data_IF_613655941927
#
_entry.id   IF_613655941927
#
_cell.length_a   1.000
_cell.length_b   1.000
_cell.length_c   1.000
_cell.angle_alpha   90.00
_cell.angle_beta   90.00
_cell.angle_gamma   90.00
#
_symmetry.space_group_name_H-M   'P 1'
#
loop_
_entity.id
_entity.type
_entity.pdbx_description
1 polymer ?
#
# COMPACT_ATOMS: atom_id res chain seq x y z
N UNK A 1 15.21 12.54 8.86
CA UNK A 1 15.22 12.23 7.24
C UNK A 1 14.77 10.96 6.91
N UNK A 2 13.55 10.95 5.56
CA UNK A 2 12.95 9.55 5.07
C UNK A 2 14.03 9.01 4.72
N UNK A 3 14.11 7.80 4.81
CA UNK A 3 14.98 6.12 4.01
C UNK A 3 14.08 5.45 3.15
N UNK A 4 14.89 5.43 1.84
CA UNK A 4 14.09 4.26 0.95
C UNK A 4 14.93 2.70 1.71
N UNK A 5 13.70 1.56 1.95
CA UNK A 5 14.01 0.33 2.34
C UNK A 5 13.89 -0.68 1.14
N UNK A 6 14.56 -1.01 0.80
CA UNK A 6 14.18 -2.51 -0.22
C UNK A 6 13.51 -3.34 0.87
N UNK A 7 11.99 -3.76 0.50
CA UNK A 7 11.50 -4.97 0.96
C UNK A 7 10.15 -5.22 -0.37
N UNK A 8 10.26 -6.66 -0.46
CA UNK A 8 9.37 -6.99 -1.51
C UNK A 8 8.53 -8.38 -0.43
N UNK A 9 7.30 -7.99 -0.38
CA UNK A 9 6.63 -9.10 0.18
C UNK A 9 6.20 -10.12 -0.94
N UNK A 10 6.38 -9.93 -1.93
CA UNK A 10 6.15 -11.02 -2.87
C UNK A 10 7.05 -11.85 -3.68
N UNK A 11 7.69 -13.07 -2.65
CA UNK A 11 8.88 -14.03 -2.48
C UNK A 11 9.06 -14.64 -3.94
N UNK A 12 7.74 -14.92 -4.70
CA UNK A 12 7.98 -15.34 -6.01
C UNK A 12 8.33 -14.30 -7.08
N UNK A 13 8.08 -13.30 -6.91
CA UNK A 13 8.46 -12.16 -7.79
C UNK A 13 7.57 -12.74 -9.44
N UNK A 14 6.66 -13.40 -9.37
CA UNK A 14 6.22 -13.69 -10.85
C UNK A 14 4.82 -12.37 -11.13
N UNK A 15 4.65 -12.05 -10.20
CA UNK A 15 3.39 -10.85 -10.28
C UNK A 15 4.13 -9.54 -11.01
N UNK A 16 3.65 -9.18 -11.58
CA UNK A 16 3.46 -7.59 -12.03
C UNK A 16 2.56 -6.54 -11.76
N UNK A 17 2.64 -5.00 -11.92
CA UNK A 17 1.52 -4.54 -11.25
C UNK A 17 0.83 -4.83 -10.15
N UNK A 18 1.87 -5.09 -9.30
CA UNK A 18 0.97 -5.48 -7.60
C UNK A 18 1.65 -5.17 -6.47
N UNK A 19 1.88 -3.76 -6.59
CA UNK A 19 2.64 -2.49 -5.93
C UNK A 19 1.15 -2.47 -4.21
N UNK A 20 -0.38 -2.59 -5.19
CA UNK A 20 -0.96 -2.71 -4.02
C UNK A 20 -1.24 -3.75 -3.02
N UNK A 21 -0.97 -4.68 -3.34
CA UNK A 21 -0.74 -5.73 -2.48
C UNK A 21 0.30 -6.26 -1.77
N UNK A 22 1.41 -5.48 -2.07
CA UNK A 22 2.83 -5.46 -1.76
C UNK A 22 2.56 -4.39 -0.65
N UNK A 23 2.14 -3.12 -0.72
CA UNK A 23 2.03 -2.68 0.17
C UNK A 23 0.83 -2.22 1.59
N UNK A 24 -0.14 -2.99 1.23
CA UNK A 24 -1.07 -3.50 1.96
C UNK A 24 -0.26 -4.81 3.00
N UNK A 25 0.19 -5.54 2.04
CA UNK A 25 1.00 -6.82 2.65
C UNK A 25 2.09 -6.42 3.92
N UNK A 26 2.61 -5.29 3.35
CA UNK A 26 4.04 -5.08 3.99
C UNK A 26 2.83 -3.78 5.43
N UNK A 27 1.96 -3.35 5.35
CA UNK A 27 1.58 -2.37 6.18
C UNK A 27 0.77 -2.92 7.25
N UNK A 28 0.12 -4.56 7.41
CA UNK A 28 -0.72 -4.95 7.74
C UNK A 28 0.12 -6.10 8.61
N UNK A 29 1.00 -6.71 8.39
CA UNK A 29 2.02 -7.68 8.23
C UNK A 29 1.22 -9.06 8.04
N UNK A 30 0.03 -8.95 6.72
CA UNK A 30 -0.61 -10.05 6.68
C UNK A 30 0.16 -10.26 5.73
N UNK A 31 0.68 -11.77 5.01
CA UNK A 31 1.38 -12.60 4.07
C UNK A 31 0.42 -11.70 2.58
N UNK A 32 1.48 -11.69 1.38
CA UNK A 32 1.00 -11.80 0.02
C UNK A 32 0.05 -12.01 -0.36
N UNK A 33 -0.11 -13.65 -0.10
CA UNK A 33 -1.29 -14.72 -0.38
C UNK A 33 -3.08 -13.89 -0.47
N UNK A 34 -2.12 -13.86 1.30
CA UNK A 34 -3.74 -13.43 2.21
C UNK A 34 -4.23 -12.26 1.57
N UNK A 35 -3.48 -10.73 1.17
CA UNK A 35 -3.85 -10.29 0.83
C UNK A 35 -4.52 -9.77 -0.31
N UNK A 36 -4.07 -11.06 -1.27
CA UNK A 36 -4.35 -11.19 -2.63
C UNK A 36 -6.06 -11.69 -2.71
N UNK A 37 -5.96 -12.90 -1.96
CA UNK A 37 -7.11 -13.54 -1.64
C UNK A 37 -8.20 -12.61 -0.79
N UNK A 38 -8.22 -11.66 0.04
CA UNK A 38 -9.03 -10.22 0.20
C UNK A 38 -9.30 -9.31 -0.69
N UNK A 39 -8.25 -9.26 -1.76
CA UNK A 39 -8.78 -8.04 -2.75
C UNK A 39 -9.72 -8.69 -3.63
N UNK A 40 -9.08 -10.06 -3.93
CA UNK A 40 -10.33 -10.99 -4.71
C UNK A 40 -11.27 -10.96 -4.21
N UNK A 41 -11.74 -11.42 -2.87
CA UNK A 41 -13.11 -11.29 -2.47
C UNK A 41 -14.05 -9.38 -2.58
N UNK A 42 -13.16 -8.76 -2.15
CA UNK A 42 -13.33 -7.79 -2.36
C UNK A 42 -13.88 -7.26 -3.94
N UNK A 43 -13.41 -7.84 -4.85
CA UNK A 43 -13.75 -7.65 -6.32
C UNK A 43 -15.06 -8.06 -6.50
N UNK A 44 -15.14 -9.39 -5.75
CA UNK A 44 -16.75 -9.62 -5.96
C UNK A 44 -17.83 -9.50 -5.21
N UNK A 45 -17.72 -8.45 -4.42
CA UNK A 45 -18.56 -8.07 -2.98
C UNK A 45 -19.18 -6.71 -3.59
N UNK A 46 -18.15 -6.13 -4.16
CA UNK A 46 -18.36 -4.44 -4.88
C UNK A 46 -18.31 -4.48 -6.73
N UNK A 47 -18.18 -5.70 -6.90
CA UNK A 47 -17.88 -5.53 -8.59
C UNK A 47 -17.24 -4.84 -8.90
N UNK A 48 -16.11 -4.39 -8.74
CA UNK A 48 -14.50 -3.81 -9.07
C UNK A 48 -13.47 -4.58 -9.73
N UNK A 49 -12.59 -3.92 -10.44
CA UNK A 49 -11.40 -4.90 -10.68
C UNK A 49 -10.53 -4.71 -9.33
N UNK A 50 -9.94 -5.70 -8.64
CA UNK A 50 -9.12 -5.52 -7.40
C UNK A 50 -8.13 -4.91 -7.45
N UNK A 51 -7.48 -5.03 -8.57
CA UNK A 51 -5.70 -3.51 -8.95
C UNK A 51 -6.65 -2.71 -8.62
N UNK A 52 -7.79 -2.23 -9.12
CA UNK A 52 -8.24 -0.68 -9.23
C UNK A 52 -8.54 -0.04 -7.61
N UNK A 53 -8.33 1.37 -8.01
CA UNK A 53 -8.28 2.22 -6.66
C UNK A 53 -9.99 2.10 -5.99
N UNK A 54 -10.86 1.93 -6.51
CA UNK A 54 -12.52 1.30 -6.23
C UNK A 54 -11.84 0.44 -5.35
N UNK A 55 -11.80 -0.87 -5.69
CA UNK A 55 -11.27 -2.09 -4.91
C UNK A 55 -10.90 -1.97 -3.65
N UNK A 56 -9.56 -1.69 -4.06
CA UNK A 56 -8.71 -1.70 -2.88
C UNK A 56 -8.73 0.12 -1.84
N UNK A 57 -9.52 0.96 -1.99
CA UNK A 57 -10.11 1.69 -1.42
C UNK A 57 -11.01 1.00 -0.25
N UNK A 58 -12.70 0.22 -0.98
CA UNK A 58 -12.84 -0.10 -0.39
C UNK A 58 -12.47 -1.66 0.40
N UNK A 59 -11.70 -2.29 0.35
CA UNK A 59 -10.78 -3.16 1.26
C UNK A 59 -10.30 -2.08 2.14
N UNK A 60 -9.55 -1.20 2.16
CA UNK A 60 -9.10 -0.35 3.54
C UNK A 60 -9.98 0.46 4.00
N UNK A 61 -11.05 0.97 3.69
CA UNK A 61 -11.83 1.37 4.28
C UNK A 61 -13.09 0.63 4.97
N UNK A 62 -13.39 -0.24 4.53
CA UNK A 62 -14.65 -1.63 4.99
C UNK A 62 -14.49 -2.35 5.42
N UNK A 63 -13.09 -3.02 5.05
CA UNK A 63 -12.50 -4.27 5.29
C UNK A 63 -11.67 -4.04 6.53
N UNK A 64 -10.36 -2.61 6.43
CA UNK A 64 -9.10 -2.81 7.69
C UNK A 64 -9.75 -1.64 8.64
N UNK A 65 -10.93 -0.97 7.80
CA UNK A 65 -11.32 0.60 9.30
C UNK A 65 -10.24 1.43 8.78
N UNK A 66 -9.24 1.90 7.87
CA UNK A 66 -8.26 2.52 7.53
C UNK A 66 -8.89 4.09 7.82
N UNK A 67 -8.53 4.70 8.76
CA UNK A 67 -8.73 6.36 8.58
C UNK A 67 -7.92 7.20 7.20
N UNK A 68 -8.62 8.26 6.48
CA UNK A 68 -7.91 8.43 5.01
C UNK A 68 -7.06 9.56 6.17
N UNK A 69 -6.08 10.13 5.48
CA UNK A 69 -5.28 11.19 5.49
C UNK A 69 -4.92 11.67 4.36
N UNK A 70 -4.86 13.72 4.13
CA UNK A 70 -4.98 14.19 3.44
C UNK A 70 -3.41 14.80 3.33
N UNK A 71 -3.05 14.42 2.09
CA UNK A 71 -1.10 14.68 1.97
C UNK A 71 -1.37 15.09 0.17
N UNK A 72 -2.46 15.95 -0.11
CA UNK A 72 -2.20 16.19 -1.37
C UNK A 72 -1.14 17.62 -1.34
N UNK A 73 -0.45 16.90 -2.92
CA UNK A 73 1.09 18.00 -3.32
C UNK A 73 1.75 17.04 -2.51
N UNK A 74 2.12 16.28 -1.63
CA UNK A 74 3.34 15.80 -1.45
C UNK A 74 3.89 14.80 -2.11
N UNK A 75 5.65 14.59 -2.21
CA UNK A 75 6.07 13.75 -2.69
C UNK A 75 5.59 12.09 -1.12
N UNK A 76 6.38 11.34 -1.73
CA UNK A 76 6.28 10.00 -0.48
C UNK A 76 7.38 10.62 0.63
N UNK A 77 8.77 11.38 0.31
CA UNK A 77 10.01 11.68 0.89
C UNK A 77 9.37 12.66 2.04
N UNK A 78 8.70 13.86 1.38
CA UNK A 78 7.93 14.81 2.12
C UNK A 78 6.49 14.06 3.44
N UNK A 79 6.52 13.15 2.89
CA UNK A 79 5.32 12.74 3.46
C UNK A 79 5.86 11.68 4.80
N UNK A 80 6.91 11.30 4.32
CA UNK A 80 6.97 10.55 4.76
C UNK A 80 7.62 11.12 6.69
N UNK A 81 8.91 12.72 6.16
CA UNK A 81 9.40 13.05 6.87
C UNK A 81 8.22 14.22 7.99
N UNK A 82 7.02 14.40 7.69
CA UNK A 82 6.19 14.84 8.09
C UNK A 82 5.23 13.49 8.71
N UNK A 83 5.66 12.50 8.85
CA UNK A 83 4.98 11.49 9.44
C UNK A 83 6.12 10.90 10.03
N UNK A 84 6.86 10.63 11.24
CA UNK A 84 8.17 9.55 11.54
C UNK A 84 7.34 9.04 12.16
N UNK A 85 6.14 8.79 12.45
CA UNK A 85 5.69 7.61 13.84
C UNK A 85 4.62 7.17 12.98
N UNK A 86 4.24 5.64 12.93
CA UNK A 86 3.16 5.08 12.55
C UNK A 86 3.31 4.21 11.10
N UNK A 87 2.21 3.59 10.48
CA UNK A 87 2.09 3.24 9.55
C UNK A 87 1.30 4.10 9.08
N UNK A 88 1.25 3.58 7.18
CA UNK A 88 0.55 4.73 6.50
C UNK A 88 0.83 3.93 4.96
N UNK A 89 -0.01 3.80 3.70
CA UNK A 89 -0.63 3.43 2.46
C UNK A 89 -0.62 4.29 1.88
N UNK A 90 0.82 4.87 1.09
CA UNK A 90 0.58 6.00 0.81
C UNK A 90 0.23 5.89 -1.32
N UNK A 91 -0.73 6.50 -1.77
CA UNK A 91 -0.60 6.05 -3.33
C UNK A 91 -1.01 7.37 -3.89
N UNK A 92 0.32 7.05 -4.93
CA UNK A 92 0.57 8.38 -6.09
C UNK A 92 0.40 7.52 -7.22
N UNK A 93 0.48 8.70 -8.08
CA UNK A 93 -0.66 8.22 -9.29
C UNK A 93 0.73 7.44 -10.04
N UNK A 94 -0.26 5.93 -10.46
CA UNK A 94 0.34 4.46 -10.73
C UNK A 94 0.78 3.95 -9.49
N UNK A 95 0.82 4.05 -8.88
CA UNK A 95 1.46 3.46 -7.70
C UNK A 95 1.13 3.60 -6.27
N UNK A 96 1.56 2.60 -5.44
CA UNK A 96 0.89 2.19 -3.94
C UNK A 96 2.26 2.02 -3.36
N UNK A 97 2.66 2.48 -2.32
CA UNK A 97 3.61 1.93 -1.38
C UNK A 97 3.60 2.04 0.51
N UNK A 98 4.30 1.87 1.07
CA UNK A 98 3.83 1.80 2.50
C UNK A 98 4.98 2.51 3.25
N UNK A 99 4.89 3.45 4.25
CA UNK A 99 5.92 4.02 5.11
C UNK A 99 5.08 4.01 6.28
N UNK A 100 6.55 3.59 7.15
CA UNK A 100 6.78 3.07 8.22
C UNK A 100 7.79 3.81 9.11
N UNK A 101 6.79 4.45 10.50
CA UNK A 101 7.76 5.28 11.25
C UNK A 101 8.57 6.07 10.52
N UNK A 102 8.77 6.61 9.21
CA UNK A 102 9.31 7.67 8.35
C UNK A 102 9.92 6.98 7.01
N UNK A 103 10.11 5.71 7.13
CA UNK A 103 10.76 5.01 6.18
C UNK A 103 9.97 4.75 5.22
N UNK A 104 10.10 4.79 3.76
CA UNK A 104 9.48 3.81 2.85
C UNK A 104 9.83 2.56 2.80
N UNK A 105 9.10 1.70 2.48
CA UNK A 105 9.39 -0.01 2.31
C UNK A 105 8.93 -0.29 1.02
N UNK A 106 9.76 -0.69 0.06
CA UNK A 106 9.32 -1.14 -1.35
C UNK A 106 10.38 -1.37 -2.04
N UNK A 107 9.67 -1.90 -3.75
CA UNK A 107 10.87 -2.71 -4.66
C UNK A 107 11.57 -1.42 -5.07
N UNK A 108 10.59 -0.46 -5.59
CA UNK A 108 10.94 1.02 -6.16
C UNK A 108 12.00 2.00 -5.23
N UNK A 109 12.63 2.88 -5.78
CA UNK A 109 12.86 3.72 -5.16
C UNK A 109 12.16 4.82 -4.92
N UNK A 110 11.40 4.90 -3.88
CA UNK A 110 9.66 6.14 -3.93
C UNK A 110 10.19 7.42 -3.38
N UNK A 111 11.38 8.00 -2.93
CA UNK A 111 10.95 9.02 -2.21
C UNK A 111 11.30 10.47 -3.35
#
# INVERSE_FOLDING_TARGET
>A
MAKWIYYNRNGQNDHIDDCVTRAISTATGLSYPQIRKKLHHTSKLFVCNKLEKTCYSNLLDKVFECPRVECKGLSVGEFADLHPYGTYIVRVPNHATTVIDGNCYDTFYCL
#
